data_IF_450303050445
#
_entry.id   IF_450303050445
#
_cell.length_a   1.000
_cell.length_b   1.000
_cell.length_c   1.000
_cell.angle_alpha   90.00
_cell.angle_beta   90.00
_cell.angle_gamma   90.00
#
_symmetry.space_group_name_H-M   'P 1'
#
loop_
_entity.id
_entity.type
_entity.pdbx_description
1 polymer ?
#
# COMPACT_ATOMS: atom_id res chain seq x y z
N UNK A 1 -14.34 6.57 11.30
CA UNK A 1 -14.24 5.46 10.05
C UNK A 1 -14.93 4.39 10.41
N UNK A 2 -16.02 4.38 9.24
CA UNK A 2 -16.56 2.82 8.74
C UNK A 2 -15.68 1.82 8.54
N UNK A 3 -14.88 0.67 9.32
CA UNK A 3 -13.83 -0.20 8.77
C UNK A 3 -15.01 -0.85 7.75
N UNK A 4 -16.17 -1.37 7.85
CA UNK A 4 -16.12 -2.51 7.09
C UNK A 4 -16.40 -1.84 5.56
N UNK A 5 -17.11 -1.03 5.47
CA UNK A 5 -17.49 -0.11 3.96
C UNK A 5 -15.90 0.45 3.18
N UNK A 6 -15.00 0.91 4.19
CA UNK A 6 -13.51 1.05 3.57
C UNK A 6 -12.78 -0.44 3.33
N UNK A 7 -13.15 -1.79 3.92
CA UNK A 7 -12.39 -2.93 3.50
C UNK A 7 -13.21 -3.28 2.39
N UNK A 8 -14.27 -2.97 2.29
CA UNK A 8 -15.05 -3.16 0.79
C UNK A 8 -14.58 -2.66 -0.13
N UNK A 9 -14.21 -1.66 -0.34
CA UNK A 9 -14.40 -0.54 -1.06
C UNK A 9 -12.64 -0.19 -1.68
N UNK A 10 -11.54 0.04 -0.61
CA UNK A 10 -10.18 -0.38 -0.64
C UNK A 10 -9.61 -1.60 -1.97
N UNK A 11 -9.21 -0.94 -2.55
CA UNK A 11 -8.82 -1.60 -3.37
C UNK A 11 -6.59 -1.12 -3.60
N UNK A 12 -5.87 -2.51 -4.47
CA UNK A 12 -4.54 -1.83 -4.76
C UNK A 12 -4.91 -1.55 -6.07
N UNK A 13 -4.43 -0.29 -6.69
CA UNK A 13 -4.28 0.24 -7.52
C UNK A 13 -2.33 0.09 -8.01
N UNK A 14 -2.15 -0.68 -9.51
CA UNK A 14 -1.22 -0.49 -10.10
C UNK A 14 -0.48 1.00 -10.76
N UNK A 15 -1.58 1.92 -11.50
CA UNK A 15 -1.46 2.99 -12.34
C UNK A 15 -2.19 4.12 -11.26
N UNK A 16 -1.17 5.25 -11.65
CA UNK A 16 -1.87 6.24 -10.89
C UNK A 16 -1.47 7.22 -12.30
N UNK A 17 -3.19 8.88 -11.83
CA UNK A 17 -3.20 9.80 -12.30
C UNK A 17 -1.96 10.56 -12.14
N UNK A 18 -1.46 11.66 -12.96
CA UNK A 18 -0.86 12.72 -12.77
C UNK A 18 -1.60 13.81 -11.98
N UNK A 19 -2.59 13.08 -11.53
CA UNK A 19 -3.11 14.30 -10.46
C UNK A 19 -2.78 14.32 -9.00
N UNK A 20 -2.27 15.36 -8.10
CA UNK A 20 -2.20 15.80 -7.09
C UNK A 20 -2.97 15.51 -6.31
N UNK A 21 -2.40 15.08 -4.73
CA UNK A 21 -3.34 14.76 -4.01
C UNK A 21 -3.64 16.25 -3.26
N UNK A 22 -4.80 16.93 -2.54
CA UNK A 22 -4.96 17.87 -2.45
C UNK A 22 -4.02 18.34 -1.04
N UNK A 23 -3.31 19.35 -0.53
CA UNK A 23 -3.26 19.30 0.90
C UNK A 23 -3.71 19.47 2.07
N UNK A 24 -4.96 19.42 1.48
CA UNK A 24 -6.05 19.43 3.25
C UNK A 24 -6.13 17.48 3.07
N UNK A 25 -6.10 16.59 2.30
CA UNK A 25 -6.54 15.52 2.33
C UNK A 25 -5.20 14.58 3.30
N UNK A 26 -3.62 15.48 2.72
CA UNK A 26 -2.31 15.12 3.39
C UNK A 26 -2.51 15.43 4.83
N UNK A 27 -2.93 16.83 4.64
CA UNK A 27 -3.09 16.88 6.37
C UNK A 27 -4.35 16.48 7.45
N UNK A 28 -5.29 15.96 7.03
CA UNK A 28 -5.79 14.87 7.10
C UNK A 28 -5.50 13.64 7.83
N UNK A 29 -5.19 13.00 6.60
CA UNK A 29 -3.98 11.80 6.67
C UNK A 29 -3.31 11.96 8.11
N UNK A 30 -2.25 13.28 8.15
CA UNK A 30 -0.99 13.58 9.11
C UNK A 30 -2.02 13.38 10.68
N UNK A 31 -2.91 14.32 10.58
CA UNK A 31 -3.86 14.66 11.78
C UNK A 31 -3.92 13.09 12.18
N UNK A 32 -4.79 12.31 11.33
CA UNK A 32 -5.31 11.18 11.58
C UNK A 32 -4.28 10.34 12.30
N UNK A 33 -2.98 9.96 11.38
CA UNK A 33 -1.83 9.15 12.16
C UNK A 33 -1.23 9.87 13.21
N UNK A 34 -1.49 11.15 14.39
CA UNK A 34 -0.98 12.04 15.36
C UNK A 34 -2.02 11.60 16.22
N UNK A 35 -3.35 11.53 15.91
CA UNK A 35 -4.52 11.30 17.34
C UNK A 35 -5.21 10.34 17.10
N UNK A 36 -5.29 9.39 15.55
CA UNK A 36 -6.48 8.65 16.11
C UNK A 36 -5.88 7.26 15.60
N UNK A 37 -4.69 6.94 15.00
CA UNK A 37 -4.48 6.12 14.31
C UNK A 37 -3.83 5.36 15.41
N UNK A 38 -4.61 3.75 15.79
CA UNK A 38 -4.05 2.94 16.63
C UNK A 38 -2.75 2.12 16.68
N UNK A 39 -2.30 1.66 17.43
CA UNK A 39 -1.27 1.37 17.53
C UNK A 39 -1.40 -0.27 18.82
N UNK A 40 -0.72 -1.58 17.59
CA UNK A 40 -1.00 -2.45 18.42
C UNK A 40 0.41 -2.82 19.34
N UNK A 41 1.38 -1.67 19.84
CA UNK A 41 2.57 -1.84 20.36
C UNK A 41 2.69 -0.30 20.71
N UNK A 42 2.12 0.84 21.66
CA UNK A 42 2.38 2.03 21.86
C UNK A 42 3.61 2.31 22.23
N UNK A 43 4.22 1.67 22.81
CA UNK A 43 5.79 2.17 23.39
C UNK A 43 6.75 2.17 21.97
N UNK A 44 6.27 1.72 20.88
CA UNK A 44 7.17 1.50 19.81
C UNK A 44 7.13 3.12 19.37
N UNK A 45 8.27 3.87 19.07
CA UNK A 45 8.52 5.19 17.83
C UNK A 45 8.12 4.75 16.92
N UNK A 46 7.70 5.38 16.48
CA UNK A 46 7.11 5.88 15.35
C UNK A 46 7.00 6.76 14.33
N UNK A 47 7.64 7.33 13.21
CA UNK A 47 7.36 8.43 11.87
C UNK A 47 6.31 8.33 11.17
N UNK A 48 5.63 9.18 10.55
CA UNK A 48 4.97 9.38 9.25
C UNK A 48 5.72 10.13 8.39
N UNK A 49 6.31 9.68 6.98
CA UNK A 49 6.57 10.72 5.99
C UNK A 49 5.90 10.48 5.09
N UNK A 50 5.54 11.97 4.16
CA UNK A 50 4.70 11.94 3.44
C UNK A 50 5.64 12.18 1.71
N UNK A 51 6.14 11.75 0.98
CA UNK A 51 6.87 11.79 0.24
C UNK A 51 5.70 12.34 -1.26
N UNK A 52 6.48 13.49 -1.78
CA UNK A 52 6.02 13.51 -3.17
C UNK A 52 6.75 12.94 -4.47
N UNK A 53 6.53 12.95 -5.44
CA UNK A 53 7.01 12.40 -6.93
C UNK A 53 8.70 12.36 -6.98
N UNK A 54 9.02 13.74 -6.45
CA UNK A 54 10.10 13.81 -6.39
C UNK A 54 10.81 13.08 -5.79
N UNK A 55 10.26 11.91 -4.97
CA UNK A 55 11.52 10.87 -4.46
C UNK A 55 11.24 9.74 -4.96
N UNK A 56 10.48 9.70 -6.43
CA UNK A 56 10.63 7.98 -6.69
C UNK A 56 12.19 7.55 -7.53
N UNK A 57 13.00 8.56 -7.92
CA UNK A 57 14.50 8.69 -8.42
C UNK A 57 15.68 7.82 -7.10
N UNK A 58 14.81 8.19 -5.66
CA UNK A 58 15.50 7.58 -5.01
C UNK A 58 15.20 6.07 -4.48
N UNK A 59 13.44 5.95 -4.08
CA UNK A 59 13.17 4.81 -4.52
C UNK A 59 13.34 3.63 -5.16
N UNK A 60 13.28 4.02 -7.16
CA UNK A 60 13.43 3.28 -7.66
C UNK A 60 14.17 2.27 -7.72
N UNK A 61 15.39 1.78 -6.76
CA UNK A 61 16.36 1.13 -7.04
C UNK A 61 16.15 0.15 -5.81
N UNK A 62 15.29 0.26 -4.59
CA UNK A 62 15.34 -0.03 -3.53
C UNK A 62 13.69 -0.10 -2.99
N UNK A 63 12.83 -0.12 -3.57
CA UNK A 63 11.16 0.07 -3.36
C UNK A 63 10.51 -0.21 -4.97
N UNK A 64 9.38 -1.46 -4.50
CA UNK A 64 8.67 -1.17 -5.58
C UNK A 64 7.35 -2.25 -5.44
N UNK A 65 6.50 -2.84 -6.52
CA UNK A 65 5.95 -3.86 -6.25
C UNK A 65 6.34 -5.00 -7.45
N UNK A 66 6.72 -6.13 -7.21
CA UNK A 66 7.15 -7.06 -8.17
C UNK A 66 9.07 -6.46 -9.05
N UNK A 67 9.53 -5.57 -8.16
CA UNK A 67 10.93 -4.99 -8.75
C UNK A 67 10.63 -3.91 -9.72
N UNK A 68 9.50 -3.81 -9.63
CA UNK A 68 9.18 -1.86 -10.54
C UNK A 68 8.59 -1.20 -9.45
N UNK A 69 9.22 0.04 -9.48
CA UNK A 69 8.73 1.12 -8.50
C UNK A 69 7.32 1.40 -9.29
N UNK A 70 6.53 1.88 -8.78
CA UNK A 70 4.98 1.97 -8.80
C UNK A 70 4.99 3.52 -9.44
N UNK A 71 5.05 4.39 -9.96
CA UNK A 71 5.15 5.70 -10.64
C UNK A 71 3.23 6.24 -9.94
N UNK A 72 3.38 6.89 -8.49
CA UNK A 72 2.76 7.38 -8.15
C UNK A 72 2.91 8.92 -7.98
N UNK A 73 1.93 10.13 -7.44
CA UNK A 73 2.43 11.22 -6.87
C UNK A 73 2.77 11.58 -5.45
N UNK A 74 2.37 10.35 -4.56
CA UNK A 74 2.98 10.75 -3.48
C UNK A 74 3.12 9.46 -2.97
N UNK A 75 4.13 9.06 -1.99
CA UNK A 75 4.25 8.08 -1.37
C UNK A 75 4.13 7.96 0.69
N UNK A 76 3.98 6.92 1.15
CA UNK A 76 3.92 7.43 2.44
C UNK A 76 4.78 6.36 3.01
N UNK A 77 5.91 6.75 3.45
CA UNK A 77 6.74 5.56 4.71
C UNK A 77 6.19 5.84 6.30
N UNK A 78 6.35 4.53 6.41
CA UNK A 78 6.06 4.38 7.93
C UNK A 78 7.32 4.33 8.73
N UNK A 79 8.00 4.91 9.67
CA UNK A 79 9.34 4.49 9.98
C UNK A 79 8.95 3.99 11.63
N UNK A 80 9.84 3.31 11.84
CA UNK A 80 9.55 2.86 13.37
C UNK A 80 11.05 2.35 14.02
N UNK A 81 10.98 2.18 15.45
CA UNK A 81 12.13 1.80 16.05
C UNK A 81 12.58 0.36 15.90
N UNK A 82 13.36 0.17 16.52
CA UNK A 82 13.87 -1.63 16.10
C UNK A 82 13.22 -1.87 17.06
N UNK A 83 12.41 -3.01 17.19
CA UNK A 83 11.86 -3.74 18.04
C UNK A 83 11.57 -5.01 17.69
N UNK A 84 10.92 -6.14 18.10
CA UNK A 84 10.38 -7.81 18.15
C UNK A 84 9.06 -7.50 17.39
N UNK A 85 8.27 -6.29 17.82
CA UNK A 85 6.76 -6.27 16.86
C UNK A 85 7.09 -5.19 16.42
N UNK A 86 8.11 -4.70 15.71
CA UNK A 86 7.78 -3.42 14.79
C UNK A 86 7.18 -3.61 13.10
N UNK A 87 7.21 -4.61 12.80
CA UNK A 87 6.84 -5.20 11.79
C UNK A 87 5.57 -5.43 11.91
N UNK A 88 5.15 -6.52 12.97
CA UNK A 88 3.37 -6.31 13.12
C UNK A 88 3.28 -4.88 12.99
N UNK A 89 3.50 -3.97 14.26
CA UNK A 89 2.87 -2.98 14.52
C UNK A 89 2.74 -2.26 13.57
N UNK A 90 4.10 -2.03 12.51
CA UNK A 90 4.01 -1.07 11.68
C UNK A 90 2.77 -1.64 10.24
N UNK A 91 2.88 -2.46 10.29
CA UNK A 91 1.70 -2.92 9.41
C UNK A 91 0.37 -3.12 9.59
N UNK A 92 -0.06 -3.02 10.94
CA UNK A 92 -1.18 -2.38 12.01
C UNK A 92 -1.81 -1.25 11.77
N UNK A 93 -0.81 -0.51 11.81
CA UNK A 93 -0.38 0.80 11.47
C UNK A 93 -1.32 1.15 10.24
N UNK A 94 -0.13 1.06 9.19
CA UNK A 94 -0.19 1.42 7.72
C UNK A 94 -1.52 0.92 7.08
N UNK A 95 -1.78 -0.49 7.37
CA UNK A 95 -3.07 -0.87 7.24
C UNK A 95 -4.36 0.60 7.30
N UNK A 96 -4.23 0.76 8.55
CA UNK A 96 -5.42 1.65 9.22
C UNK A 96 -5.19 3.02 8.60
N UNK A 97 -3.84 3.24 7.94
CA UNK A 97 -4.12 4.61 7.21
C UNK A 97 -4.43 4.71 5.46
N UNK A 98 -4.08 3.17 5.00
CA UNK A 98 -4.66 2.91 3.73
C UNK A 98 -5.79 2.99 4.18
N UNK A 99 -6.84 2.30 5.06
CA UNK A 99 -8.46 2.61 5.05
C UNK A 99 -8.72 3.64 5.28
N UNK A 100 -8.14 4.55 6.13
CA UNK A 100 -8.17 6.72 5.78
C UNK A 100 -8.09 6.67 4.75
N UNK A 101 -7.26 6.40 4.06
CA UNK A 101 -6.88 7.35 2.09
C UNK A 101 -8.24 6.92 1.60
N UNK A 102 -8.55 5.21 1.81
CA UNK A 102 -9.54 4.85 1.30
C UNK A 102 -11.03 5.60 1.67
N UNK A 103 -11.22 6.16 2.90
CA UNK A 103 -12.40 6.96 3.70
C UNK A 103 -12.09 8.74 2.32
N UNK A 104 -11.24 8.99 1.76
CA UNK A 104 -10.98 10.42 1.22
C UNK A 104 -10.60 10.04 0.06
N UNK A 105 -11.42 9.00 -0.81
CA UNK A 105 -11.65 8.56 -2.07
C UNK A 105 -9.88 8.43 -3.04
N UNK A 106 -8.74 8.38 -1.80
CA UNK A 106 -7.51 7.61 -2.96
C UNK A 106 -7.03 6.82 -2.37
N UNK A 107 -6.94 6.49 -3.60
CA UNK A 107 -6.45 5.05 -4.05
C UNK A 107 -5.18 4.35 -3.68
N UNK A 108 -4.77 3.48 -3.36
CA UNK A 108 -3.21 2.77 -2.59
C UNK A 108 -2.43 1.79 -3.37
N UNK A 109 -1.21 1.27 -2.94
CA UNK A 109 -0.89 0.33 -3.80
C UNK A 109 0.53 -0.02 -2.41
N UNK A 110 0.70 -1.04 -1.85
CA UNK A 110 1.81 -1.49 -1.08
C UNK A 110 2.63 -1.87 -1.89
N UNK A 111 3.76 -1.30 -1.15
CA UNK A 111 5.35 -1.77 -1.69
C UNK A 111 6.05 -2.59 -0.99
N UNK A 112 7.04 -3.46 -1.40
CA UNK A 112 7.97 -3.87 -1.17
C UNK A 112 9.52 -2.99 -1.09
N UNK A 113 10.40 -3.36 -0.18
CA UNK A 113 11.50 -3.30 -0.21
C UNK A 113 12.71 -4.18 0.25
N UNK A 114 13.82 -3.81 0.00
CA UNK A 114 14.66 -4.66 0.16
C UNK A 114 15.92 -3.88 1.29
N UNK A 115 15.81 -2.81 1.44
CA UNK A 115 17.00 -2.42 2.61
C UNK A 115 16.25 -1.10 2.80
N UNK A 116 16.41 -0.97 4.64
CA UNK A 116 15.87 0.33 5.07
C UNK A 116 16.95 1.74 4.59
N UNK A 117 18.48 1.37 4.80
CA UNK A 117 19.43 2.58 5.09
C UNK A 117 19.46 2.42 3.66
N UNK A 118 19.27 1.59 2.80
CA UNK A 118 19.87 2.67 0.92
C UNK A 118 18.51 3.42 0.99
N UNK A 119 17.67 3.37 1.57
CA UNK A 119 15.89 4.37 1.07
C UNK A 119 16.29 5.63 2.18
N UNK A 120 16.71 5.44 3.09
CA UNK A 120 17.66 6.15 4.03
C UNK A 120 18.33 7.19 3.51
N UNK A 121 19.56 6.54 3.05
CA UNK A 121 20.66 7.63 2.64
C UNK A 121 20.18 7.86 1.14
N UNK A 122 19.03 7.51 0.48
CA UNK A 122 18.82 8.08 -0.91
C UNK A 122 17.90 9.30 -0.61
N UNK A 123 16.94 9.01 0.30
CA UNK A 123 16.04 10.19 0.85
C UNK A 123 16.86 11.02 1.89
N UNK A 124 17.87 11.15 2.12
CA UNK A 124 19.00 11.85 3.31
C UNK A 124 18.38 11.83 4.47
N UNK A 125 17.37 10.70 5.04
CA UNK A 125 16.78 10.88 6.38
C UNK A 125 17.74 10.50 7.25
N UNK A 126 18.13 11.31 7.70
CA UNK A 126 18.94 11.83 9.18
C UNK A 126 18.27 11.23 10.26
N UNK A 127 17.56 9.77 10.86
CA UNK A 127 17.00 9.10 11.47
C UNK A 127 17.46 8.12 12.07
N UNK A 128 17.60 7.63 13.63
CA UNK A 128 17.18 6.14 13.72
C UNK A 128 16.47 4.95 13.78
N UNK A 129 15.40 5.88 13.34
CA UNK A 129 14.35 4.95 13.13
C UNK A 129 14.48 3.94 11.87
N UNK A 130 13.98 2.61 11.17
CA UNK A 130 14.22 2.39 10.24
C UNK A 130 12.94 2.48 8.95
N UNK A 131 12.89 1.83 7.94
CA UNK A 131 11.76 2.33 7.35
C UNK A 131 11.14 0.86 7.38
N UNK A 132 9.88 0.57 7.94
CA UNK A 132 8.84 -0.58 8.17
C UNK A 132 7.82 -0.62 7.28
N UNK A 133 7.15 0.28 6.31
CA UNK A 133 6.27 -0.04 5.49
C UNK A 133 6.44 1.31 4.55
N UNK A 134 6.20 0.86 3.26
CA UNK A 134 6.07 2.21 2.04
C UNK A 134 4.55 1.74 1.22
N UNK A 135 3.68 2.77 1.00
CA UNK A 135 2.41 2.65 0.64
C UNK A 135 2.87 4.16 -0.95
N UNK A 136 2.46 3.35 -1.73
CA UNK A 136 2.27 4.73 -3.05
C UNK A 136 0.56 5.04 -3.30
N UNK A 137 0.46 5.99 -3.17
CA UNK A 137 -0.72 7.02 -3.21
C UNK A 137 -1.14 7.95 -3.82
N UNK A 138 -2.66 7.83 -4.40
CA UNK A 138 -2.96 8.99 -5.65
C UNK A 138 -4.31 8.53 -5.95
N UNK A 139 -4.87 9.28 -7.26
CA UNK A 139 -6.05 8.84 -7.68
C UNK A 139 -5.41 7.59 -8.81
N UNK A 140 -6.12 6.50 -8.68
CA UNK A 140 -5.93 5.20 -9.57
C UNK A 140 -6.42 6.04 -11.14
N UNK A 141 -5.57 4.99 -11.91
CA UNK A 141 -5.92 5.34 -13.23
C UNK A 141 -7.61 4.17 -13.37
N UNK A 142 -8.71 4.72 -14.30
CA UNK A 142 -9.51 4.13 -14.78
C UNK A 142 -8.97 2.99 -15.84
N UNK A 143 -8.47 1.59 -15.69
CA UNK A 143 -8.32 0.85 -16.10
C UNK A 143 -9.66 1.13 -17.33
N UNK A 144 -9.12 1.12 -18.54
CA UNK A 144 -10.17 0.55 -19.62
C UNK A 144 -10.18 -0.89 -19.85
N UNK A 145 -11.45 -1.44 -20.15
CA UNK A 145 -11.29 -2.58 -20.46
C UNK A 145 -10.11 -3.25 -21.27
N UNK A 146 -9.47 -3.88 -20.68
CA UNK A 146 -7.99 -4.49 -21.87
C UNK A 146 -8.33 -5.33 -22.27
N UNK A 147 -8.80 -5.55 -23.16
CA UNK A 147 -9.07 -6.53 -24.27
C UNK A 147 -8.04 -7.11 -24.81
N UNK A 148 -8.06 -8.81 -24.55
CA UNK A 148 -7.01 -10.17 -24.57
C UNK A 148 -7.18 -10.57 -26.17
N UNK A 149 -6.12 -10.31 -26.85
CA UNK A 149 -6.32 -11.11 -28.71
C UNK A 149 -5.53 -12.19 -27.71
N UNK A 150 -6.70 -13.08 -27.72
CA UNK A 150 -6.16 -14.88 -27.74
C UNK A 150 -6.24 -15.11 -29.07
N UNK A 151 -4.68 -15.65 -29.69
CA UNK A 151 -4.41 -16.15 -31.09
C UNK A 151 -4.61 -17.43 -30.71
N UNK A 152 -5.65 -18.09 -30.87
CA UNK A 152 -5.27 -19.52 -31.14
C UNK A 152 -4.73 -20.52 -32.22
N UNK A 153 -5.27 -19.81 -33.40
CA UNK A 153 -4.66 -20.19 -34.79
C UNK A 153 -4.54 -18.65 -35.73
N UNK A 154 -3.80 -19.08 -36.63
CA UNK A 154 -3.97 -18.12 -38.16
C UNK A 154 -5.82 -17.98 -38.36
N UNK A 155 -6.61 -18.76 -38.04
CA UNK A 155 -7.88 -18.53 -38.49
C UNK A 155 -8.88 -18.32 -37.16
N UNK A 156 -8.46 -18.50 -35.96
CA UNK A 156 -9.55 -17.97 -34.93
C UNK A 156 -8.73 -17.35 -34.08
N UNK A 157 -9.78 -15.93 -34.32
CA UNK A 157 -9.01 -14.89 -33.22
C UNK A 157 -10.32 -14.13 -32.09
N UNK A 158 -9.95 -15.15 -30.99
CA UNK A 158 -11.39 -14.58 -30.29
C UNK A 158 -10.82 -13.72 -29.08
N UNK A 159 -11.66 -12.25 -29.26
CA UNK A 159 -11.64 -11.17 -28.28
C UNK A 159 -12.26 -11.40 -27.20
N UNK A 160 -11.34 -11.45 -26.19
CA UNK A 160 -12.33 -11.44 -25.13
C UNK A 160 -12.17 -10.56 -24.44
N UNK A 161 -13.12 -9.79 -23.52
CA UNK A 161 -13.35 -8.63 -22.87
C UNK A 161 -12.80 -8.66 -21.57
N UNK A 162 -11.47 -8.87 -21.25
CA UNK A 162 -10.96 -9.07 -19.67
C UNK A 162 -11.87 -8.31 -18.97
N UNK A 163 -12.70 -8.75 -17.86
CA UNK A 163 -13.00 -8.47 -16.94
C UNK A 163 -12.19 -8.62 -15.70
N UNK A 164 -11.97 -7.48 -15.14
CA UNK A 164 -10.91 -7.32 -13.95
C UNK A 164 -11.12 -7.85 -12.92
N UNK A 165 -10.99 -9.09 -13.24
CA UNK A 165 -11.03 -10.04 -11.49
C UNK A 165 -9.90 -9.32 -10.42
N UNK A 166 -10.73 -8.96 -9.52
CA UNK A 166 -10.69 -8.50 -8.15
C UNK A 166 -10.40 -9.98 -7.49
N UNK A 167 -9.12 -9.96 -7.21
CA UNK A 167 -8.73 -11.35 -6.11
C UNK A 167 -9.76 -11.41 -5.21
N UNK A 168 -10.55 -12.56 -4.74
CA UNK A 168 -11.84 -12.38 -3.81
C UNK A 168 -10.87 -12.26 -2.73
N UNK A 169 -11.21 -10.97 -1.54
CA UNK A 169 -10.92 -11.17 -0.68
C UNK A 169 -11.56 -12.18 0.42
N UNK A 170 -10.51 -12.69 1.23
CA UNK A 170 -10.46 -14.04 1.72
C UNK A 170 -10.95 -13.87 3.23
N UNK A 171 -11.69 -14.37 3.69
CA UNK A 171 -12.50 -14.13 5.16
C UNK A 171 -11.58 -14.72 5.80
N UNK A 172 -11.57 -14.12 7.47
CA UNK A 172 -10.90 -14.52 8.36
C UNK A 172 -10.31 -16.33 8.32
N UNK A 173 -11.40 -16.96 8.06
CA UNK A 173 -11.23 -18.25 8.27
C UNK A 173 -10.64 -18.67 7.10
N UNK A 174 -10.26 -18.03 6.03
CA UNK A 174 -9.67 -18.66 5.07
C UNK A 174 -7.95 -18.14 5.43
N UNK A 175 -7.60 -17.28 6.37
CA UNK A 175 -6.37 -16.78 6.41
C UNK A 175 -5.87 -17.28 7.68
N UNK A 176 -6.52 -17.47 8.69
CA UNK A 176 -6.59 -17.82 10.16
C UNK A 176 -5.81 -19.00 10.31
N UNK A 177 -5.08 -19.99 10.83
CA UNK A 177 -4.34 -21.24 11.06
C UNK A 177 -4.21 -21.62 12.45
N UNK A 178 -4.68 -22.36 12.99
CA UNK A 178 -4.96 -22.47 14.85
C UNK A 178 -3.65 -23.69 14.84
N UNK A 179 -2.34 -23.53 15.26
CA UNK A 179 -1.67 -24.70 15.74
C UNK A 179 -1.29 -25.04 14.80
N UNK A 180 -1.40 -25.32 13.19
CA UNK A 180 -1.68 -26.04 11.85
C UNK A 180 -1.56 -25.44 10.85
N UNK A 181 -1.09 -25.27 9.42
CA UNK A 181 -1.79 -25.16 8.17
C UNK A 181 -2.82 -25.82 8.35
N UNK A 182 -3.40 -27.00 8.54
CA UNK A 182 -4.56 -27.35 7.68
C UNK A 182 -5.53 -27.72 8.87
N UNK A 183 -5.49 -26.76 10.29
CA UNK A 183 -6.62 -26.28 11.02
C UNK A 183 -7.10 -24.62 10.78
N UNK A 184 -8.13 -25.16 9.82
CA UNK A 184 -8.55 -23.69 9.61
C UNK A 184 -10.28 -23.91 10.03
N UNK A 185 -10.43 -24.33 11.36
CA UNK A 185 -11.46 -24.39 12.28
C UNK A 185 -11.37 -23.25 13.32
N UNK A 186 -11.73 -21.93 13.53
CA UNK A 186 -11.72 -21.03 14.80
C UNK A 186 -13.16 -21.12 15.14
#
# INVERSE_FOLDING_TARGET
>A
MNYSAMIQNRRSVHAFREKEVPSEAIGQLRSYYEKTCPRLVPEIATELIVLDKDAQPALESSAGYNQFLIGAPHYLLLMSAPHSYAAINAGYMMEDLVLKLTELDIDTCWMTFTDSDKIKKALSLATPLEVAAIVAFGYGEKTARKLRLNILSMSQIDVRAEQQYYAPKKGVHDLVHMGSWSNKSG
#
